data_IF_849586006878
#
_entry.id   IF_849586006878
#
_cell.length_a   1.000
_cell.length_b   1.000
_cell.length_c   1.000
_cell.angle_alpha   90.00
_cell.angle_beta   90.00
_cell.angle_gamma   90.00
#
_symmetry.space_group_name_H-M   'P 1'
#
loop_
_entity.id
_entity.type
_entity.pdbx_description
1 polymer ?
#
# COMPACT_ATOMS: atom_id res chain seq x y z
N UNK A 1 18.45 -6.96 -0.20
CA UNK A 1 17.07 -7.52 -0.79
C UNK A 1 16.15 -6.15 -1.14
N UNK A 2 16.35 -5.33 -1.02
CA UNK A 2 15.92 -4.34 -1.21
C UNK A 2 15.54 -3.71 -2.75
N UNK A 3 16.88 -3.76 -3.21
CA UNK A 3 16.88 -4.15 -5.10
C UNK A 3 15.80 -4.89 -5.66
N UNK A 4 15.91 -5.68 -5.11
CA UNK A 4 15.27 -7.31 -5.34
C UNK A 4 13.70 -6.98 -5.15
N UNK A 5 13.18 -6.34 -4.50
CA UNK A 5 12.08 -5.99 -3.84
C UNK A 5 11.61 -4.85 -5.04
N UNK A 6 12.21 -3.60 -5.30
CA UNK A 6 12.14 -2.55 -6.22
C UNK A 6 12.30 -3.36 -7.27
N UNK A 7 12.87 -4.17 -7.86
CA UNK A 7 12.88 -4.85 -9.46
C UNK A 7 11.70 -5.81 -9.78
N UNK A 8 11.58 -6.37 -8.08
CA UNK A 8 9.92 -7.36 -8.41
C UNK A 8 8.59 -5.85 -8.74
N UNK A 9 9.00 -4.75 -7.76
CA UNK A 9 7.72 -3.63 -7.73
C UNK A 9 7.81 -3.00 -9.60
N UNK A 10 8.51 -2.72 -10.06
CA UNK A 10 9.33 -2.41 -11.56
C UNK A 10 8.83 -3.62 -12.73
N UNK A 11 8.29 -4.73 -12.26
CA UNK A 11 8.38 -5.91 -13.09
C UNK A 11 6.78 -6.09 -13.54
N UNK A 12 6.29 -5.95 -11.85
CA UNK A 12 4.64 -5.16 -12.08
C UNK A 12 4.67 -4.57 -13.01
N UNK A 13 4.67 -3.51 -12.63
CA UNK A 13 4.28 -1.86 -13.16
C UNK A 13 4.35 -2.21 -14.83
N UNK A 14 5.33 -3.09 -15.49
CA UNK A 14 5.69 -3.09 -16.56
C UNK A 14 5.09 -3.82 -17.37
N UNK A 15 4.20 -4.85 -16.67
CA UNK A 15 2.70 -5.60 -16.74
C UNK A 15 1.59 -4.65 -16.57
N UNK A 16 1.62 -3.82 -15.64
CA UNK A 16 0.10 -3.49 -15.73
C UNK A 16 -0.73 -3.77 -14.67
N UNK A 17 0.54 -4.75 -13.66
CA UNK A 17 -0.14 -5.83 -12.74
C UNK A 17 0.62 -4.87 -11.28
N UNK A 18 -0.65 -5.24 -10.60
CA UNK A 18 -0.35 -4.57 -8.85
C UNK A 18 0.22 -5.68 -8.00
N UNK A 19 0.37 -5.68 -6.69
CA UNK A 19 1.41 -6.46 -5.98
C UNK A 19 0.71 -5.62 -4.58
N UNK A 20 1.32 -6.82 -3.61
CA UNK A 20 0.79 -6.54 -1.92
C UNK A 20 2.88 -7.25 -1.93
N UNK A 21 3.70 -5.91 -1.07
CA UNK A 21 4.82 -6.08 -0.73
C UNK A 21 4.46 -6.01 1.21
N UNK A 22 5.01 -7.01 1.49
CA UNK A 22 4.29 -7.97 2.87
C UNK A 22 5.39 -8.04 3.49
N UNK A 23 6.66 -7.73 3.29
CA UNK A 23 7.92 -7.80 4.41
C UNK A 23 7.64 -7.20 5.79
N UNK A 24 8.32 -7.65 6.58
CA UNK A 24 8.37 -7.43 7.84
C UNK A 24 8.61 -6.08 8.09
N UNK A 25 8.23 -5.48 9.02
CA UNK A 25 8.48 -4.16 9.48
C UNK A 25 9.80 -3.94 10.07
N UNK A 26 10.07 -2.61 9.02
CA UNK A 26 11.53 -2.14 9.59
C UNK A 26 12.74 -3.08 8.39
N UNK A 27 11.89 -3.06 7.12
CA UNK A 27 12.58 -3.64 6.05
C UNK A 27 13.17 -3.08 5.02
N UNK A 28 12.00 -1.50 5.12
CA UNK A 28 12.41 -1.20 3.77
C UNK A 28 11.49 -0.55 3.18
N UNK A 29 10.11 -0.67 2.92
CA UNK A 29 9.17 -0.94 2.15
C UNK A 29 8.89 0.25 1.45
N UNK A 30 9.35 1.33 2.28
CA UNK A 30 8.49 2.68 1.88
C UNK A 30 9.87 3.21 0.89
N UNK A 31 11.67 2.54 1.32
CA UNK A 31 12.60 2.89 0.24
C UNK A 31 12.34 2.22 -0.75
N UNK A 32 11.71 0.54 -1.37
CA UNK A 32 11.68 0.41 -2.40
C UNK A 32 10.61 0.88 -3.54
N UNK A 33 9.15 1.42 -2.25
CA UNK A 33 8.53 1.97 -3.25
C UNK A 33 8.91 3.79 -3.48
N UNK A 34 9.69 4.62 -2.75
CA UNK A 34 10.39 5.61 -3.23
C UNK A 34 11.04 5.14 -4.69
N UNK A 35 12.17 4.24 -4.55
CA UNK A 35 12.88 3.96 -5.65
C UNK A 35 11.93 4.00 -7.23
N UNK A 36 10.87 3.14 -6.46
CA UNK A 36 10.02 3.16 -7.69
C UNK A 36 9.21 4.09 -8.06
N UNK A 37 8.78 5.06 -7.24
CA UNK A 37 8.29 6.43 -7.94
C UNK A 37 9.85 6.92 -8.37
N UNK A 38 10.59 7.31 -8.40
CA UNK A 38 12.14 7.97 -8.69
C UNK A 38 12.08 7.44 -10.15
N UNK A 39 12.15 5.61 -9.81
CA UNK A 39 12.73 5.05 -11.19
C UNK A 39 11.92 5.10 -13.06
N UNK A 40 10.40 5.88 -12.53
CA UNK A 40 9.15 5.90 -13.41
C UNK A 40 8.44 6.85 -13.27
N UNK A 41 8.78 8.25 -13.10
CA UNK A 41 8.40 9.35 -12.71
C UNK A 41 7.87 9.63 -14.34
N UNK A 42 6.95 10.53 -14.55
CA UNK A 42 6.53 10.83 -15.74
C UNK A 42 6.11 12.14 -15.18
N UNK A 43 6.21 13.02 -16.37
CA UNK A 43 6.26 14.64 -16.62
C UNK A 43 4.66 14.72 -16.68
N UNK A 44 3.68 15.56 -15.65
CA UNK A 44 2.79 15.34 -15.59
C UNK A 44 1.77 14.48 -15.14
N UNK A 45 2.35 13.44 -14.77
CA UNK A 45 1.84 12.11 -13.87
C UNK A 45 1.98 12.83 -12.41
N UNK A 46 0.88 11.97 -11.84
CA UNK A 46 0.68 11.85 -10.20
C UNK A 46 0.28 10.71 -9.89
N UNK A 47 1.21 10.43 -8.53
CA UNK A 47 1.19 9.26 -7.77
C UNK A 47 0.74 9.56 -6.49
N UNK A 48 -0.76 8.48 -6.12
CA UNK A 48 -1.23 8.86 -4.85
C UNK A 48 -0.52 7.87 -3.48
N UNK A 49 -0.49 8.14 -2.09
CA UNK A 49 -0.23 7.19 -1.26
C UNK A 49 -0.89 8.04 -0.26
N UNK A 50 -1.81 6.63 0.12
CA UNK A 50 -2.35 6.20 0.95
C UNK A 50 -2.06 5.55 2.67
N UNK A 51 -1.87 6.72 3.78
CA UNK A 51 -0.96 6.19 4.80
C UNK A 51 -2.05 6.17 5.96
N UNK A 52 -2.06 5.63 7.15
CA UNK A 52 -2.23 6.07 8.55
C UNK A 52 -2.27 7.58 8.76
N UNK A 53 -3.01 8.29 9.13
CA UNK A 53 -2.89 9.43 9.61
C UNK A 53 -1.27 10.03 10.14
N UNK A 54 -0.95 8.82 11.39
CA UNK A 54 0.56 9.16 12.07
C UNK A 54 1.39 8.75 11.32
N UNK A 55 1.81 8.44 10.23
CA UNK A 55 2.97 8.17 8.85
C UNK A 55 3.25 9.19 8.07
N UNK A 56 1.94 10.00 7.21
CA UNK A 56 1.77 10.52 6.30
C UNK A 56 2.98 11.94 6.53
N UNK A 57 3.33 12.67 7.12
CA UNK A 57 4.56 12.99 7.61
C UNK A 57 5.65 12.31 7.82
N UNK A 58 6.17 11.23 7.96
CA UNK A 58 7.16 9.92 7.74
C UNK A 58 7.49 9.91 6.42
N UNK A 59 6.46 9.49 5.58
CA UNK A 59 6.42 9.84 3.90
C UNK A 59 6.78 11.11 3.56
N UNK A 60 6.59 12.11 3.90
CA UNK A 60 7.13 13.12 3.16
C UNK A 60 8.59 13.81 3.83
N UNK A 61 8.58 12.88 4.82
CA UNK A 61 10.11 13.27 5.51
C UNK A 61 11.14 11.92 4.39
N UNK A 62 10.78 10.76 4.26
CA UNK A 62 11.36 9.94 3.62
C UNK A 62 11.66 10.58 2.45
N UNK A 63 10.40 10.84 1.57
CA UNK A 63 10.37 11.09 -0.04
C UNK A 63 11.61 12.79 0.43
N UNK A 64 11.88 13.74 1.05
CA UNK A 64 12.65 14.71 0.93
C UNK A 64 14.20 14.20 1.02
N UNK A 65 14.67 13.13 2.14
CA UNK A 65 15.62 12.84 1.86
C UNK A 65 15.93 11.55 0.81
N UNK A 66 15.20 10.63 0.30
CA UNK A 66 15.59 9.92 -0.67
C UNK A 66 15.27 10.06 -2.13
N UNK A 67 13.90 11.33 -2.53
CA UNK A 67 14.07 11.30 -3.83
C UNK A 67 13.40 12.87 -3.63
N UNK A 68 14.45 13.91 -3.17
CA UNK A 68 14.29 15.45 -3.78
C UNK A 68 13.80 15.80 -4.12
N UNK A 69 14.45 15.42 -5.64
CA UNK A 69 13.60 15.99 -7.38
C UNK A 69 12.26 15.62 -7.26
N UNK A 70 11.33 14.90 -6.47
CA UNK A 70 10.26 14.36 -6.50
C UNK A 70 9.21 15.68 -6.21
N UNK A 71 7.94 16.62 -6.63
CA UNK A 71 7.23 17.26 -5.94
C UNK A 71 6.53 16.30 -5.40
N UNK A 72 6.53 17.11 -3.70
CA UNK A 72 5.18 16.31 -2.74
C UNK A 72 4.66 16.96 -2.16
N UNK A 73 2.83 17.03 -2.07
CA UNK A 73 2.19 17.49 -1.56
C UNK A 73 1.34 16.84 -0.56
N UNK A 74 0.91 16.88 0.82
CA UNK A 74 0.35 16.28 1.77
C UNK A 74 -1.26 16.80 1.86
N UNK A 75 -2.05 16.29 1.58
CA UNK A 75 -3.63 16.61 1.74
C UNK A 75 -3.74 16.89 3.37
N UNK A 76 -4.39 18.15 3.59
CA UNK A 76 -4.51 18.19 5.26
C UNK A 76 -5.47 19.67 5.12
N UNK A 77 -5.66 20.24 6.34
CA UNK A 77 -6.60 21.45 6.76
C UNK A 77 -7.79 21.03 6.30
N UNK A 78 -8.79 22.03 6.39
CA UNK A 78 -10.25 22.48 5.76
C UNK A 78 -10.62 21.31 4.58
N UNK A 79 -11.64 20.94 4.55
CA UNK A 79 -12.22 20.40 3.18
C UNK A 79 -12.26 21.33 2.39
N UNK A 80 -12.34 22.81 2.65
CA UNK A 80 -12.10 23.67 1.55
C UNK A 80 -10.52 23.55 0.94
N UNK A 81 -9.85 23.36 1.73
CA UNK A 81 -8.70 23.63 1.76
C UNK A 81 -7.64 22.44 0.83
N UNK A 82 -8.58 21.14 1.01
CA UNK A 82 -8.21 20.17 0.20
C UNK A 82 -8.29 19.86 -0.80
N UNK A 83 -10.18 20.51 -0.92
CA UNK A 83 -10.62 20.61 -2.41
C UNK A 83 -9.33 21.44 -3.39
N UNK A 84 -9.38 21.91 -2.71
CA UNK A 84 -8.42 23.18 -3.34
C UNK A 84 -6.62 22.59 -4.25
N UNK A 85 -6.55 22.25 -3.19
CA UNK A 85 -5.32 21.15 -3.26
C UNK A 85 -5.71 19.62 -4.33
N UNK A 86 -6.46 19.25 -4.05
CA UNK A 86 -6.89 18.73 -5.55
C UNK A 86 -7.44 18.86 -6.88
N UNK A 87 -7.88 19.90 -7.01
CA UNK A 87 -8.06 20.92 -8.00
C UNK A 87 -6.29 21.05 -8.58
N UNK A 88 -5.98 21.73 -7.25
CA UNK A 88 -3.88 22.11 -8.29
C UNK A 88 -3.40 20.82 -9.02
N UNK A 89 -3.42 19.97 -7.83
CA UNK A 89 -3.07 18.72 -8.59
C UNK A 89 -3.26 17.78 -9.95
N UNK A 90 -4.67 18.55 -10.27
CA UNK A 90 -5.31 18.08 -11.55
C UNK A 90 -5.26 19.34 -12.59
N UNK A 91 -4.57 20.39 -12.37
CA UNK A 91 -4.47 21.12 -13.01
C UNK A 91 -3.23 21.88 -13.68
N UNK A 92 -2.39 21.79 -12.48
CA UNK A 92 -1.04 22.72 -12.82
C UNK A 92 -0.52 21.51 -12.70
N UNK A 93 -0.40 20.06 -12.76
CA UNK A 93 0.43 18.89 -13.31
C UNK A 93 1.71 19.21 -12.83
N UNK A 94 2.36 19.57 -11.64
CA UNK A 94 3.43 20.23 -10.96
C UNK A 94 3.39 19.20 -9.78
N UNK A 95 2.60 18.62 -9.05
CA UNK A 95 3.33 17.05 -7.84
C UNK A 95 3.48 15.78 -8.94
N UNK A 96 4.54 15.50 -8.14
CA UNK A 96 4.52 13.91 -8.68
C UNK A 96 4.31 12.79 -7.52
N UNK A 97 3.75 13.36 -6.52
CA UNK A 97 3.20 12.21 -5.19
C UNK A 97 2.21 13.25 -4.58
N UNK A 98 0.94 12.71 -4.52
CA UNK A 98 0.26 12.92 -3.16
C UNK A 98 0.23 12.28 -2.09
N UNK A 99 0.24 12.83 -1.19
CA UNK A 99 0.04 11.89 0.25
C UNK A 99 -1.10 12.01 0.90
N UNK A 100 -2.14 11.05 1.16
CA UNK A 100 -3.51 11.63 1.88
C UNK A 100 -3.38 10.04 2.87
N UNK A 101 -4.75 10.42 3.83
CA UNK A 101 -4.69 9.51 4.80
C UNK A 101 -6.31 8.90 4.93
N UNK A 102 -6.14 7.72 5.34
CA UNK A 102 -7.36 6.85 5.09
C UNK A 102 -8.59 7.67 5.42
N UNK A 103 -8.42 8.20 7.08
CA UNK A 103 -9.75 8.85 6.97
C UNK A 103 -10.75 9.78 6.01
N UNK A 104 -9.29 10.93 5.52
CA UNK A 104 -9.23 11.96 4.49
C UNK A 104 -9.62 11.19 3.46
N UNK A 105 -9.20 10.35 2.90
CA UNK A 105 -9.71 9.58 0.97
C UNK A 105 -11.14 9.28 1.35
N UNK A 106 -11.68 8.53 2.56
CA UNK A 106 -13.32 8.84 2.58
C UNK A 106 -13.73 9.62 2.10
N UNK A 107 -13.46 11.48 2.64
CA UNK A 107 -14.10 12.62 2.49
C UNK A 107 -13.64 12.49 1.27
N UNK A 108 -13.00 12.37 0.49
CA UNK A 108 -12.25 13.66 -0.70
C UNK A 108 -12.97 12.97 -1.87
N UNK A 109 -12.84 11.29 -2.03
CA UNK A 109 -12.83 10.54 -2.79
C UNK A 109 -13.97 10.81 -4.08
N UNK A 110 -15.08 12.13 -4.01
CA UNK A 110 -15.81 11.98 -5.08
C UNK A 110 -14.61 13.20 -6.59
N UNK A 111 -14.03 14.05 -5.31
CA UNK A 111 -12.55 14.64 -5.96
C UNK A 111 -11.31 13.84 -6.42
N UNK A 112 -11.25 12.21 -5.79
CA UNK A 112 -9.87 12.06 -5.86
C UNK A 112 -10.12 11.01 -7.31
N UNK A 113 -11.58 10.10 -7.43
CA UNK A 113 -11.93 10.18 -8.57
C UNK A 113 -11.83 10.85 -10.07
N UNK A 114 -11.45 11.80 -9.79
CA UNK A 114 -11.15 12.23 -10.97
C UNK A 114 -10.11 12.76 -11.63
N UNK A 115 -9.04 12.25 -10.96
CA UNK A 115 -7.45 12.43 -11.33
C UNK A 115 -7.36 10.90 -11.19
N UNK A 116 -6.65 10.71 -12.75
CA UNK A 116 -6.07 9.34 -13.35
C UNK A 116 -4.59 9.32 -12.43
N UNK A 117 -4.13 8.10 -11.60
CA UNK A 117 -2.43 8.21 -10.64
C UNK A 117 -1.92 7.53 -11.31
N UNK A 118 -0.76 7.23 -11.96
CA UNK A 118 -0.01 7.04 -12.02
C UNK A 118 0.44 5.87 -11.19
N UNK A 119 0.41 5.61 -10.01
CA UNK A 119 0.10 4.60 -9.17
C UNK A 119 -0.98 5.40 -7.73
N UNK A 120 -1.52 4.11 -7.53
CA UNK A 120 -2.48 4.03 -5.99
C UNK A 120 -1.78 2.86 -5.38
N UNK A 121 -0.57 3.68 -4.22
CA UNK A 121 -0.11 3.00 -2.88
C UNK A 121 -0.89 2.87 -1.39
N UNK A 122 -1.19 1.82 -1.39
CA UNK A 122 -1.82 1.53 0.23
C UNK A 122 -0.31 1.01 1.26
N UNK A 123 -0.26 2.24 2.19
CA UNK A 123 0.75 1.94 3.33
C UNK A 123 0.01 1.08 4.55
N UNK A 124 0.58 0.36 5.11
CA UNK A 124 -0.34 -0.88 6.27
C UNK A 124 -2.01 -1.05 5.37
N UNK A 125 -1.77 -1.87 4.50
CA UNK A 125 -2.75 -2.29 4.08
C UNK A 125 -4.09 -2.78 4.51
N UNK A 126 -3.84 -3.68 5.66
CA UNK A 126 -4.45 -4.06 6.71
C UNK A 126 -5.70 -2.93 7.21
N UNK A 127 -5.28 -1.69 6.82
CA UNK A 127 -6.30 -0.75 7.28
C UNK A 127 -7.82 -1.00 6.25
N UNK A 128 -7.59 -1.89 5.54
CA UNK A 128 -9.10 -1.82 4.26
C UNK A 128 -9.26 -3.63 4.05
N UNK A 129 -8.90 -4.08 5.41
CA UNK A 129 -8.91 -5.96 5.54
C UNK A 129 -10.38 -6.43 5.92
N UNK A 130 -11.10 -4.92 5.97
CA UNK A 130 -12.94 -5.24 6.19
C UNK A 130 -13.25 -4.86 3.91
N UNK A 131 -14.04 -5.98 3.44
CA UNK A 131 -14.03 -5.72 2.30
C UNK A 131 -15.18 -4.73 2.38
N UNK A 132 -15.97 -4.55 3.41
CA UNK A 132 -17.40 -3.72 3.46
C UNK A 132 -17.36 -2.41 4.35
N UNK A 133 -15.55 -2.46 4.65
CA UNK A 133 -15.85 -0.72 5.15
C UNK A 133 -15.73 0.16 4.04
N UNK A 134 -16.08 1.42 4.87
CA UNK A 134 -16.03 2.92 4.11
C UNK A 134 -14.70 3.03 3.07
N UNK A 135 -13.62 2.59 4.20
CA UNK A 135 -12.51 2.90 3.93
C UNK A 135 -11.96 2.27 2.51
N UNK A 136 -12.43 0.69 2.67
CA UNK A 136 -11.83 -0.31 1.35
C UNK A 136 -12.83 -0.14 0.08
N UNK A 137 -13.92 0.80 0.37
CA UNK A 137 -14.88 0.50 -0.68
C UNK A 137 -14.64 2.07 -1.24
N UNK A 138 -14.03 3.47 -0.63
CA UNK A 138 -13.41 3.86 -1.15
C UNK A 138 -12.19 4.13 -2.12
N UNK A 139 -11.27 3.67 -1.48
CA UNK A 139 -9.60 3.35 -2.40
C UNK A 139 -10.25 2.40 -3.63
N UNK A 140 -10.62 1.65 -3.74
CA UNK A 140 -11.49 0.50 -4.47
C UNK A 140 -11.79 1.93 -5.64
N UNK A 141 -12.52 2.61 -5.28
CA UNK A 141 -13.12 3.67 -6.53
C UNK A 141 -11.79 4.74 -7.06
N UNK A 142 -10.82 4.76 -6.70
CA UNK A 142 -9.57 5.14 -6.95
C UNK A 142 -8.69 4.51 -8.82
N UNK A 143 -9.15 5.46 -9.47
CA UNK A 143 -7.99 5.90 -10.45
C UNK A 143 -7.39 5.26 -10.85
N UNK A 144 -5.97 4.42 -10.73
CA UNK A 144 -4.66 4.20 -11.02
C UNK A 144 -4.46 3.08 -11.98
N UNK A 145 -3.35 3.35 -12.77
CA UNK A 145 -2.55 2.45 -13.84
C UNK A 145 -2.38 1.29 -12.59
N UNK A 146 -1.81 1.69 -11.71
CA UNK A 146 -1.02 0.20 -11.00
C UNK A 146 -1.33 0.93 -9.67
N UNK A 147 -1.68 -0.38 -8.87
CA UNK A 147 -1.98 -0.30 -7.64
C UNK A 147 -0.99 -1.14 -6.71
N UNK A 148 -0.54 -0.61 -5.68
CA UNK A 148 0.67 -1.69 -5.01
C UNK A 148 -0.26 -1.77 -3.15
N UNK A 149 0.18 -2.41 -2.65
CA UNK A 149 0.00 -2.43 -0.99
C UNK A 149 1.15 -2.91 -0.07
N UNK A 150 1.52 -2.14 0.84
CA UNK A 150 2.68 -2.38 2.09
C UNK A 150 1.43 -2.61 3.20
N UNK A 151 2.27 -3.69 3.58
CA UNK A 151 1.72 -4.28 5.23
C UNK A 151 2.89 -4.72 5.61
N UNK A 152 3.05 -4.54 7.40
CA UNK A 152 4.41 -5.46 7.88
C UNK A 152 3.47 -6.52 8.82
N UNK A 153 2.24 -6.67 8.38
CA UNK A 153 1.47 -8.00 8.85
C UNK A 153 1.32 -9.49 8.38
N UNK A 154 1.28 -9.74 8.78
CA UNK A 154 1.15 -11.20 8.36
C UNK A 154 -0.42 -11.45 7.70
N UNK A 155 -0.53 -11.72 6.74
CA UNK A 155 -1.98 -11.92 6.07
C UNK A 155 -2.86 -13.08 6.10
N UNK A 156 -2.36 -13.41 7.21
CA UNK A 156 -2.90 -15.07 8.37
C UNK A 156 -4.43 -14.50 9.27
N UNK A 157 -4.36 -13.42 9.14
CA UNK A 157 -5.70 -13.41 9.95
C UNK A 157 -7.12 -13.56 8.95
N UNK A 158 -7.15 -14.25 8.01
CA UNK A 158 -8.32 -14.71 7.45
C UNK A 158 -8.29 -14.66 5.47
N UNK A 159 -8.77 -15.32 5.44
CA UNK A 159 -9.23 -15.43 3.67
C UNK A 159 -9.58 -14.34 2.89
N UNK A 160 -10.51 -13.59 3.70
CA UNK A 160 -11.32 -12.47 3.57
C UNK A 160 -10.52 -11.19 3.42
N UNK A 161 -9.72 -11.12 4.63
CA UNK A 161 -8.38 -9.75 4.33
C UNK A 161 -7.84 -9.82 2.89
N UNK A 162 -7.17 -11.01 2.58
CA UNK A 162 -6.67 -11.53 1.46
C UNK A 162 -7.36 -10.88 0.44
N UNK A 163 -8.42 -11.00 0.35
CA UNK A 163 -9.17 -11.15 -0.61
C UNK A 163 -9.53 -9.07 -0.65
N UNK A 164 -9.47 -8.50 0.31
CA UNK A 164 -9.56 -7.26 0.34
C UNK A 164 -8.87 -6.39 -0.02
N UNK A 165 -7.53 -6.71 0.05
CA UNK A 165 -6.47 -6.03 -0.59
C UNK A 165 -5.96 -6.62 -1.98
N UNK A 166 -6.16 -7.96 -2.46
CA UNK A 166 -6.33 -8.65 -3.36
C UNK A 166 -6.96 -7.82 -4.16
N UNK A 167 -8.27 -7.40 -3.64
CA UNK A 167 -9.32 -6.70 -4.76
C UNK A 167 -9.01 -5.43 -5.04
N UNK A 168 -8.07 -4.84 -3.87
CA UNK A 168 -7.76 -3.36 -4.65
C UNK A 168 -6.69 -3.60 -5.62
N UNK A 169 -5.54 -3.99 -5.27
CA UNK A 169 -4.10 -4.20 -6.18
C UNK A 169 -4.17 -4.94 -7.53
N UNK A 170 -5.10 -5.85 -7.56
CA UNK A 170 -5.58 -6.57 -9.06
C UNK A 170 -7.36 -6.76 -8.99
N UNK A 171 -8.27 -5.49 -9.38
CA UNK A 171 -9.35 -5.73 -9.49
C UNK A 171 -10.37 -6.95 -10.45
N UNK A 172 -10.64 -7.96 -9.44
CA UNK A 172 -11.32 -8.97 -10.66
C UNK A 172 -10.31 -10.16 -10.41
N UNK A 173 -9.55 -9.86 -9.97
CA UNK A 173 -8.16 -11.23 -10.32
C UNK A 173 -8.56 -12.63 -9.56
N UNK A 174 -9.29 -11.83 -8.18
CA UNK A 174 -9.62 -13.17 -7.39
C UNK A 174 -10.99 -13.10 -7.88
N UNK A 175 -11.89 -14.20 -7.58
CA UNK A 175 -12.73 -14.99 -7.58
C UNK A 175 -14.12 -13.25 -6.93
N UNK A 176 -15.40 -13.35 -6.86
CA UNK A 176 -16.38 -12.16 -6.19
C UNK A 176 -16.45 -12.82 -4.68
N UNK A 177 -16.14 -12.35 -3.76
CA UNK A 177 -16.22 -12.23 -2.67
C UNK A 177 -16.90 -13.40 -1.61
N UNK A 178 -18.27 -13.66 -2.25
CA UNK A 178 -18.83 -14.70 -2.11
C UNK A 178 -18.56 -16.38 -2.39
N UNK A 179 -17.88 -16.14 -3.38
CA UNK A 179 -17.33 -16.99 -3.79
C UNK A 179 -16.10 -17.72 -3.69
N UNK A 180 -15.40 -16.50 -3.53
CA UNK A 180 -13.92 -16.69 -3.09
C UNK A 180 -13.86 -17.14 -1.72
N UNK A 181 -14.75 -16.82 -0.66
CA UNK A 181 -15.10 -17.50 0.45
C UNK A 181 -15.18 -18.81 0.97
N UNK A 182 -16.81 -19.02 -0.03
CA UNK A 182 -16.85 -20.56 -0.27
C UNK A 182 -15.92 -21.63 -0.83
N UNK A 183 -14.83 -21.23 -1.45
CA UNK A 183 -13.67 -21.94 -1.96
C UNK A 183 -12.75 -22.19 -0.88
N UNK A 184 -12.31 -20.89 -0.84
CA UNK A 184 -10.97 -20.76 -0.01
C UNK A 184 -10.80 -21.00 2.27
N UNK A 185 -12.31 -20.72 2.73
CA UNK A 185 -12.48 -20.32 3.56
C UNK A 185 -12.24 -21.66 5.04
N UNK A 186 -12.52 -22.91 3.94
CA UNK A 186 -12.31 -24.21 5.25
C UNK A 186 -10.77 -24.84 4.58
N UNK A 187 -10.12 -23.82 3.68
CA UNK A 187 -8.73 -24.10 3.86
C UNK A 187 -8.23 -25.44 2.43
N UNK A 188 -9.60 -25.81 2.05
CA UNK A 188 -9.36 -26.81 1.42
C UNK A 188 -8.34 -26.93 0.06
N UNK A 189 -8.66 -26.22 -0.26
CA UNK A 189 -7.57 -25.12 -1.33
C UNK A 189 -7.09 -24.19 -1.34
N UNK A 190 -6.06 -24.07 0.51
CA UNK A 190 -5.49 -22.97 0.38
C UNK A 190 -3.80 -23.35 -0.67
N UNK A 191 -3.37 -24.06 -1.29
CA UNK A 191 -2.59 -24.39 -2.46
C UNK A 191 -2.44 -23.77 -3.01
N UNK A 192 -4.14 -24.06 -3.83
CA UNK A 192 -4.11 -23.46 -5.18
C UNK A 192 -4.39 -21.55 -4.70
N UNK A 193 -4.97 -21.56 -3.73
CA UNK A 193 -4.39 -19.56 -3.40
C UNK A 193 -3.54 -19.42 -3.55
N UNK A 194 -2.39 -19.85 -3.07
CA UNK A 194 -1.04 -19.67 -3.00
C UNK A 194 -0.28 -19.89 -3.65
N UNK A 195 -0.43 -20.53 -4.65
CA UNK A 195 -0.11 -20.07 -5.54
C UNK A 195 -0.23 -19.16 -7.14
N UNK A 196 -1.51 -19.07 -6.86
CA UNK A 196 -1.63 -18.00 -7.96
C UNK A 196 -1.84 -16.77 -7.07
N UNK A 197 -1.67 -16.13 -5.54
CA UNK A 197 -1.26 -14.83 -5.69
C UNK A 197 0.14 -14.85 -5.06
N UNK A 198 0.80 -15.77 -5.23
CA UNK A 198 2.71 -15.76 -5.41
C UNK A 198 3.19 -15.13 -6.50
N UNK A 199 2.77 -14.93 -7.16
CA UNK A 199 3.74 -13.90 -8.29
C UNK A 199 3.34 -12.07 -8.10
N UNK A 200 2.33 -12.17 -6.92
CA UNK A 200 1.78 -10.83 -6.86
C UNK A 200 1.96 -10.40 -5.07
N UNK A 201 2.30 -10.94 -4.12
CA UNK A 201 2.81 -11.25 -3.07
C UNK A 201 4.69 -11.76 -2.53
N UNK A 202 4.88 -10.88 -2.51
CA UNK A 202 6.32 -10.81 -2.03
C UNK A 202 6.46 -10.06 -0.44
N UNK A 203 7.26 -11.48 -0.01
CA UNK A 203 6.81 -11.51 1.57
C UNK A 203 8.07 -11.50 1.98
N UNK A 204 9.07 -11.49 3.00
CA UNK A 204 10.42 -11.59 3.64
C UNK A 204 10.15 -11.24 5.33
N UNK A 205 10.95 -12.72 5.85
CA UNK A 205 11.37 -12.48 7.03
C UNK A 205 12.79 -11.67 7.80
N UNK A 206 12.66 -10.51 8.34
CA UNK A 206 14.04 -10.18 9.30
C UNK A 206 15.02 -11.01 9.38
N UNK A 207 14.68 -12.30 9.85
CA UNK A 207 15.44 -13.85 9.77
C UNK A 207 16.16 -13.71 9.09
N UNK A 208 15.83 -14.08 7.77
CA UNK A 208 15.95 -14.09 6.47
C UNK A 208 17.04 -13.51 5.34
N UNK A 209 16.34 -11.93 5.83
CA UNK A 209 17.13 -10.80 4.59
C UNK A 209 18.35 -10.50 5.76
N UNK A 210 18.67 -10.50 7.27
CA UNK A 210 19.19 -9.86 8.27
C UNK A 210 20.08 -11.10 9.19
N UNK A 211 20.92 -11.19 8.79
CA UNK A 211 21.99 -12.52 9.22
C UNK A 211 22.72 -12.10 10.35
N UNK A 212 22.75 -10.76 10.60
CA UNK A 212 23.93 -10.31 11.00
C UNK A 212 23.23 -9.72 12.27
N UNK A 213 21.76 -9.51 12.42
CA UNK A 213 21.44 -9.04 13.70
C UNK A 213 21.45 -10.74 14.48
N UNK A 214 21.85 -10.02 16.02
CA UNK A 214 21.15 -10.97 17.24
C UNK A 214 20.07 -11.45 16.96
N UNK A 215 19.79 -12.76 17.87
CA UNK A 215 18.76 -13.26 17.74
C UNK A 215 17.77 -12.65 18.99
N UNK A 216 16.41 -12.07 18.62
CA UNK A 216 15.70 -11.50 19.72
C UNK A 216 15.49 -11.95 21.16
N UNK A 217 16.08 -11.52 22.02
CA UNK A 217 15.87 -11.97 23.15
C UNK A 217 14.21 -11.51 24.07
N UNK A 218 13.77 -11.83 24.30
CA UNK A 218 12.32 -11.96 25.03
C UNK A 218 12.59 -11.75 26.56
N UNK A 219 12.74 -11.45 27.21
CA UNK A 219 12.77 -11.42 29.18
C UNK A 219 11.10 -10.76 29.12
N UNK A 220 10.57 -11.52 29.62
CA UNK A 220 9.55 -11.45 30.59
C UNK A 220 9.66 -11.24 32.39
N UNK A 221 9.18 -10.20 32.34
CA UNK A 221 9.44 -9.58 33.92
C UNK A 221 8.24 -9.98 34.58
N UNK A 222 7.79 -10.86 35.24
CA UNK A 222 6.79 -10.95 36.15
C UNK A 222 6.83 -9.77 37.28
N UNK A 223 6.27 -8.74 37.82
CA UNK A 223 5.94 -7.87 38.78
C UNK A 223 4.55 -8.78 39.79
N UNK A 224 4.88 -9.42 40.31
CA UNK A 224 3.94 -8.87 41.87
C UNK A 224 3.69 -8.02 42.57
N UNK A 225 2.12 -7.11 42.31
CA UNK A 225 1.88 -6.73 42.80
C UNK A 225 1.38 -6.61 44.42
N UNK A 226 1.88 -6.29 45.59
CA UNK A 226 1.45 -6.16 47.06
C UNK A 226 -0.17 -5.45 47.25
#
# INVERSE_FOLDING_TARGET
YQERGFQWLLALDRLHMGGVLADDMGLGKTVQVIALLMATRQEGQVSLVVAPTTLTYNWLSELGRFAPDLSVMVLGGSAAQRASQIRHVKEAHDVDVLITSYPLIRQDIEQLTTIEFRFAILDEAQHIKNAGSKGAQAVRQLQAQTRFALTGTPLENGVGELWSIFNFVLPGYLLSYSAFLRRYQDGTDAEDLRRRISPFLMRRLKKEVLTELPDKIESVFTAQMS
#
